data_IF_144045166720
#
_entry.id   IF_144045166720
#
_cell.length_a   1.000
_cell.length_b   1.000
_cell.length_c   1.000
_cell.angle_alpha   90.00
_cell.angle_beta   90.00
_cell.angle_gamma   90.00
#
_symmetry.space_group_name_H-M   'P 1'
#
loop_
_entity.id
_entity.type
_entity.pdbx_description
1 polymer ?
#
# COMPACT_ATOMS: atom_id res chain seq x y z
N UNK A 1 4.11 -0.97 -33.57
CA UNK A 1 4.69 -0.75 -32.55
C UNK A 1 3.75 -0.25 -30.86
N UNK A 2 4.85 -0.36 -30.15
CA UNK A 2 3.82 -0.20 -28.73
C UNK A 2 4.10 1.43 -28.18
N UNK A 3 2.95 1.76 -27.88
CA UNK A 3 3.16 3.19 -27.03
C UNK A 3 2.89 2.55 -25.63
N UNK A 4 3.56 4.21 -24.97
CA UNK A 4 3.00 4.02 -22.77
C UNK A 4 1.97 3.45 -22.99
N UNK A 5 0.57 3.45 -23.87
CA UNK A 5 -0.74 3.23 -23.17
C UNK A 5 -0.84 1.87 -23.08
N UNK A 6 -0.35 1.05 -24.08
CA UNK A 6 -0.24 -0.14 -24.20
C UNK A 6 1.04 -1.27 -23.18
N UNK A 7 1.68 -0.68 -22.17
CA UNK A 7 2.54 -1.32 -21.08
C UNK A 7 1.61 -1.47 -20.21
N UNK A 8 1.68 -2.91 -19.87
CA UNK A 8 1.28 -3.03 -18.09
C UNK A 8 1.94 -2.24 -17.05
N UNK A 9 1.26 -2.29 -16.05
CA UNK A 9 2.10 -0.97 -14.93
C UNK A 9 3.13 -2.03 -14.66
N UNK A 10 4.04 -1.79 -14.35
CA UNK A 10 5.49 -2.48 -13.74
C UNK A 10 5.45 -3.30 -12.63
N UNK A 11 4.41 -3.29 -11.56
CA UNK A 11 4.16 -3.44 -10.29
C UNK A 11 2.39 -2.88 -9.99
N UNK A 12 1.66 -4.01 -9.17
CA UNK A 12 0.76 -3.65 -8.57
C UNK A 12 1.10 -3.23 -7.10
N UNK A 13 0.62 -1.92 -6.22
CA UNK A 13 1.58 -1.69 -4.84
C UNK A 13 0.60 -2.07 -4.12
N UNK A 14 0.63 -2.91 -2.96
CA UNK A 14 -0.13 -3.45 -1.72
C UNK A 14 0.62 -2.35 -0.41
N UNK A 15 -0.14 -1.68 0.35
CA UNK A 15 0.43 -1.72 1.22
C UNK A 15 1.01 -2.69 2.42
N UNK A 16 2.03 -2.42 3.13
CA UNK A 16 2.42 -3.33 3.56
C UNK A 16 2.57 -3.08 5.68
N UNK A 17 2.31 -4.04 6.47
CA UNK A 17 2.41 -3.06 7.44
C UNK A 17 3.63 -3.98 8.47
N UNK A 18 4.51 -3.82 9.04
CA UNK A 18 5.39 -4.97 9.90
C UNK A 18 4.91 -4.91 11.29
N UNK A 19 4.96 -6.31 12.23
CA UNK A 19 4.17 -6.84 13.32
C UNK A 19 4.36 -5.76 14.27
N UNK A 20 5.39 -5.25 14.62
CA UNK A 20 5.90 -4.45 15.49
C UNK A 20 4.84 -3.08 15.38
N UNK A 21 4.86 -2.63 14.27
CA UNK A 21 3.92 -1.14 13.87
C UNK A 21 2.60 -1.19 14.08
N UNK A 22 1.98 -3.04 13.87
CA UNK A 22 0.71 -2.70 14.04
C UNK A 22 -0.25 -2.28 14.61
N UNK A 23 0.37 -2.55 16.21
CA UNK A 23 -1.09 -1.97 17.03
C UNK A 23 -1.02 -0.18 16.93
N UNK A 24 0.09 0.79 16.66
CA UNK A 24 0.37 1.91 16.19
C UNK A 24 -0.40 2.43 15.21
N UNK A 25 -0.07 1.66 14.16
CA UNK A 25 -1.12 1.78 12.62
C UNK A 25 -2.30 2.02 12.75
N UNK A 26 -3.32 0.74 13.87
CA UNK A 26 -4.15 0.79 13.43
C UNK A 26 -5.10 1.83 14.62
N UNK A 27 -4.16 2.37 15.43
CA UNK A 27 -4.61 3.72 16.31
C UNK A 27 -4.52 4.97 15.31
N UNK A 28 -3.88 4.78 14.54
CA UNK A 28 -3.24 6.09 13.51
C UNK A 28 -4.73 5.98 12.88
N UNK A 29 -4.91 4.61 11.81
CA UNK A 29 -5.38 5.20 11.09
C UNK A 29 -7.45 5.27 11.21
N UNK A 30 -7.52 6.27 10.19
CA UNK A 30 -8.63 6.71 10.62
C UNK A 30 -9.95 5.38 10.30
N UNK A 31 -9.76 4.32 9.92
CA UNK A 31 -10.46 3.21 9.71
C UNK A 31 -9.99 2.26 10.39
N UNK A 32 -9.41 2.17 11.43
CA UNK A 32 -8.59 1.40 12.01
C UNK A 32 -9.80 0.28 12.49
N UNK A 33 -10.45 0.81 12.93
CA UNK A 33 -11.25 -0.22 13.79
C UNK A 33 -12.27 -0.95 12.64
N UNK A 34 -11.95 -0.80 11.65
CA UNK A 34 -12.62 -1.78 10.43
C UNK A 34 -11.56 -2.65 9.92
N UNK A 35 -10.42 -2.93 10.59
CA UNK A 35 -9.46 -3.80 9.81
C UNK A 35 -8.82 -4.79 11.34
N UNK A 36 -8.59 -5.69 10.86
CA UNK A 36 -8.50 -6.95 11.69
C UNK A 36 -7.76 -6.42 13.07
N UNK A 37 -8.10 -6.63 14.54
CA UNK A 37 -7.58 -6.28 15.53
C UNK A 37 -6.74 -7.17 15.59
N UNK A 38 -6.26 -8.27 15.23
CA UNK A 38 -4.65 -9.04 15.09
C UNK A 38 -4.39 -8.94 14.24
N UNK A 39 -2.44 -8.71 14.38
CA UNK A 39 -2.08 -8.53 13.24
C UNK A 39 -1.71 -10.02 12.00
N UNK A 40 -1.57 -10.95 12.75
CA UNK A 40 -2.21 -12.26 12.36
C UNK A 40 -2.86 -12.28 11.42
N UNK A 41 -4.38 -11.87 11.52
CA UNK A 41 -5.43 -11.97 10.90
C UNK A 41 -5.21 -11.01 9.53
N UNK A 42 -4.18 -10.02 10.10
CA UNK A 42 -4.23 -8.95 8.89
C UNK A 42 -3.35 -9.37 7.93
N UNK A 43 -2.21 -10.00 8.34
CA UNK A 43 -1.21 -10.57 7.91
C UNK A 43 -2.03 -11.74 6.16
N UNK A 44 -2.79 -12.58 7.05
CA UNK A 44 -3.68 -13.70 6.48
C UNK A 44 -3.69 -13.02 5.37
N UNK A 45 -5.13 -11.86 5.50
CA UNK A 45 -5.54 -11.28 4.57
C UNK A 45 -4.97 -10.40 3.19
N UNK A 46 -3.77 -9.79 3.75
CA UNK A 46 -3.01 -9.15 2.58
C UNK A 46 -2.15 -10.05 2.23
N UNK A 47 -1.57 -11.64 2.80
CA UNK A 47 -1.08 -12.12 1.70
C UNK A 47 -1.69 -13.17 0.77
N UNK A 48 -2.79 -13.52 1.82
CA UNK A 48 -4.03 -13.59 0.54
C UNK A 48 -4.45 -12.96 -1.26
N UNK A 49 -4.69 -11.72 -0.58
CA UNK A 49 -4.82 -10.53 -1.41
C UNK A 49 -3.84 -10.80 -2.25
N UNK A 50 -2.42 -10.43 -2.17
CA UNK A 50 -1.27 -10.75 -2.92
C UNK A 50 -1.11 -11.75 -3.42
N UNK A 51 -1.32 -13.27 -3.35
CA UNK A 51 -1.65 -14.51 -3.80
C UNK A 51 -2.17 -14.43 -4.72
N UNK A 52 -3.90 -13.83 -5.03
CA UNK A 52 -4.51 -13.68 -5.76
C UNK A 52 -3.67 -12.33 -6.95
N UNK A 53 -3.36 -11.61 -6.51
CA UNK A 53 -2.54 -10.88 -7.71
C UNK A 53 -1.83 -11.29 -8.54
N UNK A 54 -0.86 -12.15 -7.81
CA UNK A 54 0.05 -12.69 -8.45
C UNK A 54 -0.48 -13.85 -9.24
N UNK A 55 -1.51 -14.52 -8.92
CA UNK A 55 -2.12 -15.36 -10.01
C UNK A 55 -2.80 -14.94 -11.39
N UNK A 56 -2.95 -13.74 -10.67
CA UNK A 56 -3.54 -13.00 -12.09
C UNK A 56 -2.57 -12.44 -13.12
N UNK A 57 -1.24 -12.76 -12.62
CA UNK A 57 -0.11 -12.51 -13.51
C UNK A 57 0.41 -10.94 -13.48
N UNK A 58 -0.18 -10.37 -11.97
CA UNK A 58 0.56 -8.92 -11.87
C UNK A 58 2.14 -9.25 -10.85
N UNK A 59 2.67 -8.87 -11.32
CA UNK A 59 4.05 -8.30 -9.94
C UNK A 59 3.79 -7.74 -9.16
N UNK A 60 3.52 -7.63 -7.76
CA UNK A 60 3.24 -7.24 -6.84
C UNK A 60 4.62 -6.62 -5.88
N UNK A 61 4.24 -5.44 -5.71
CA UNK A 61 5.11 -4.70 -4.48
C UNK A 61 4.56 -4.52 -3.34
N UNK A 62 5.09 -4.71 -1.91
CA UNK A 62 4.94 -4.32 -0.62
C UNK A 62 5.35 -2.97 -0.72
N UNK A 63 4.56 -2.26 -0.01
CA UNK A 63 5.08 -0.63 0.61
C UNK A 63 4.81 -0.65 1.77
N UNK A 64 5.83 -0.57 2.83
CA UNK A 64 5.85 -0.51 3.86
C UNK A 64 5.10 0.75 4.51
N UNK A 65 4.42 1.09 5.35
CA UNK A 65 3.75 1.81 5.94
C UNK A 65 4.49 1.84 7.19
N UNK A 66 4.84 2.97 7.99
CA UNK A 66 5.60 3.46 9.24
C UNK A 66 4.82 4.50 9.68
N UNK A 67 4.30 4.26 11.14
CA UNK A 67 3.95 5.26 12.07
C UNK A 67 4.23 6.20 12.40
N UNK A 68 5.54 6.07 11.80
CA UNK A 68 6.60 7.62 12.29
C UNK A 68 6.49 8.26 11.31
N UNK A 69 6.29 8.30 10.14
CA UNK A 69 6.18 8.93 9.12
C UNK A 69 4.83 9.04 7.70
N UNK A 70 4.20 7.99 8.12
CA UNK A 70 3.51 7.89 7.63
C UNK A 70 1.96 9.41 7.92
N UNK A 71 1.69 9.80 8.85
CA UNK A 71 1.01 11.22 9.48
C UNK A 71 1.52 12.14 8.67
N UNK A 72 2.92 12.71 8.05
CA UNK A 72 3.48 13.64 7.88
C UNK A 72 3.01 13.43 6.20
N UNK A 73 3.21 12.13 5.85
CA UNK A 73 2.88 11.96 4.47
C UNK A 73 1.65 12.51 4.08
N UNK A 74 0.91 12.18 4.77
CA UNK A 74 -0.68 12.55 4.34
C UNK A 74 -0.61 13.99 4.30
N UNK A 75 -0.63 14.33 5.91
CA UNK A 75 -1.06 16.12 5.63
C UNK A 75 0.30 16.76 4.71
N UNK A 76 1.40 16.00 4.18
CA UNK A 76 1.63 17.26 3.11
C UNK A 76 1.07 16.92 2.03
N UNK A 77 0.12 16.03 1.49
CA UNK A 77 0.01 15.51 0.41
C UNK A 77 -1.72 15.96 0.40
N UNK A 78 -2.43 16.14 1.55
CA UNK A 78 -3.47 16.44 1.50
C UNK A 78 -4.94 15.56 1.69
N UNK A 79 -4.14 14.84 2.23
CA UNK A 79 -4.92 12.86 2.26
C UNK A 79 -5.04 12.69 3.69
N UNK A 80 -6.02 11.71 3.61
CA UNK A 80 -6.68 11.18 5.27
C UNK A 80 -5.78 10.59 5.82
N UNK A 81 -5.88 9.79 6.64
CA UNK A 81 -5.41 8.80 7.35
C UNK A 81 -5.98 7.31 7.67
N UNK A 82 -6.49 7.40 6.00
CA UNK A 82 -7.65 5.87 5.94
C UNK A 82 -6.81 5.42 4.41
N UNK A 83 -8.31 4.72 4.09
CA UNK A 83 -7.69 3.94 2.96
C UNK A 83 -7.52 4.62 1.67
N UNK A 84 -7.69 6.16 1.60
CA UNK A 84 -7.32 6.90 0.22
C UNK A 84 -5.97 7.45 0.70
N UNK A 85 -5.70 7.75 1.93
CA UNK A 85 -4.14 8.07 2.09
C UNK A 85 -3.48 6.70 1.74
N UNK A 86 -3.57 5.79 2.03
CA UNK A 86 -2.71 4.76 2.47
C UNK A 86 -2.85 4.33 0.32
N UNK A 87 -3.92 4.54 -0.09
CA UNK A 87 -3.87 4.19 -1.51
C UNK A 87 -2.93 5.12 -2.48
N UNK A 88 -3.30 6.83 -1.99
CA UNK A 88 -2.30 7.52 -2.33
C UNK A 88 -0.92 7.37 -2.40
N UNK A 89 -0.67 6.93 -1.10
CA UNK A 89 0.83 6.85 -0.31
C UNK A 89 1.36 5.70 -1.09
N UNK A 90 0.94 4.12 -1.48
CA UNK A 90 1.36 3.21 -2.43
C UNK A 90 1.51 3.76 -3.99
N UNK A 91 0.78 4.25 -3.93
CA UNK A 91 0.77 4.79 -5.89
C UNK A 91 1.98 5.93 -5.93
N UNK A 92 2.12 6.52 -4.90
CA UNK A 92 3.30 7.20 -5.08
C UNK A 92 4.71 6.51 -4.80
N UNK A 93 4.52 5.29 -3.97
CA UNK A 93 6.03 4.63 -3.93
C UNK A 93 5.89 3.91 -5.35
N UNK A 94 5.18 3.33 -5.55
CA UNK A 94 5.21 2.79 -6.90
C UNK A 94 5.66 3.54 -7.99
N UNK A 95 5.14 4.44 -8.39
CA UNK A 95 5.66 5.75 -9.28
C UNK A 95 7.11 6.38 -9.10
N UNK A 96 7.47 6.38 -7.79
CA UNK A 96 8.98 6.52 -7.65
C UNK A 96 9.80 5.33 -7.59
N UNK A 97 9.49 4.01 -7.07
CA UNK A 97 10.22 2.84 -7.59
C UNK A 97 10.44 2.91 -8.85
N UNK A 98 9.92 3.12 -10.02
CA UNK A 98 9.81 2.17 -11.28
C UNK A 98 10.24 4.09 -12.67
N UNK A 99 9.22 5.10 -11.23
CA UNK A 99 10.13 6.16 -12.01
C UNK A 99 9.08 6.47 -13.01
N UNK A 100 9.47 7.62 -14.09
CA UNK A 100 8.52 8.14 -15.11
C UNK A 100 8.87 7.38 -16.28
N UNK A 101 8.21 6.54 -17.02
CA UNK A 101 8.22 5.77 -18.10
C UNK A 101 8.55 6.21 -19.07
N UNK A 102 8.32 8.08 -19.48
CA UNK A 102 8.46 8.29 -20.55
C UNK A 102 9.20 7.87 -21.15
#
# INVERSE_FOLDING_TARGET
MTNSADRPLPAVGVYWIDEEDYPALLKLFADGDKLPRSFEEWRKMAVEMEQGLKAYGHPVMRVRIEPGTFPGWCAAHGTDLGRQGRKKFVAAAVTERYGNQD
#
